data_IF_996793846772
#
_entry.id   IF_996793846772
#
_cell.length_a   1.000
_cell.length_b   1.000
_cell.length_c   1.000
_cell.angle_alpha   90.00
_cell.angle_beta   90.00
_cell.angle_gamma   90.00
#
_symmetry.space_group_name_H-M   'P 1'
#
loop_
_entity.id
_entity.type
_entity.pdbx_description
1 polymer ?
#
# COMPACT_ATOMS: atom_id res chain seq x y z
N UNK A 1 10.49 58.03 -66.98
CA UNK A 1 9.25 57.34 -66.40
C UNK A 1 9.60 56.06 -65.94
N UNK A 2 8.96 55.53 -64.48
CA UNK A 2 9.68 54.47 -64.13
C UNK A 2 8.22 53.72 -63.05
N UNK A 3 8.10 52.13 -62.14
CA UNK A 3 9.13 51.25 -62.56
C UNK A 3 8.04 50.37 -62.95
N UNK A 4 7.63 49.52 -62.90
CA UNK A 4 7.75 48.21 -62.12
C UNK A 4 8.76 47.32 -62.22
N UNK A 5 8.72 46.03 -61.81
CA UNK A 5 9.06 45.72 -60.35
C UNK A 5 8.65 43.95 -60.16
N UNK A 6 9.50 43.25 -60.10
CA UNK A 6 9.29 42.23 -59.22
C UNK A 6 10.78 40.66 -59.15
N UNK A 7 11.41 40.65 -58.63
CA UNK A 7 10.99 39.88 -57.47
C UNK A 7 11.04 38.04 -57.57
N UNK A 8 12.01 37.36 -56.96
CA UNK A 8 12.07 36.07 -56.49
C UNK A 8 13.70 35.52 -56.16
N UNK A 9 14.19 35.23 -55.39
CA UNK A 9 14.21 35.03 -54.10
C UNK A 9 14.85 34.10 -53.58
N UNK A 10 15.58 34.11 -52.71
CA UNK A 10 16.90 33.03 -52.38
C UNK A 10 16.40 32.01 -51.22
N UNK A 11 16.52 30.69 -52.23
CA UNK A 11 16.78 29.44 -51.46
C UNK A 11 17.99 28.77 -50.25
N UNK A 12 17.67 29.45 -49.30
CA UNK A 12 18.85 28.49 -47.90
C UNK A 12 17.77 27.87 -47.93
N UNK A 13 18.54 26.39 -47.52
CA UNK A 13 18.15 25.31 -46.96
C UNK A 13 18.56 25.26 -45.76
N UNK A 14 18.05 25.53 -44.56
CA UNK A 14 18.30 24.99 -43.15
C UNK A 14 18.20 24.07 -42.79
N UNK A 15 18.50 22.90 -42.74
CA UNK A 15 18.59 21.93 -42.18
C UNK A 15 19.06 21.84 -40.78
N UNK A 16 17.63 21.82 -40.04
CA UNK A 16 17.58 21.21 -38.26
C UNK A 16 17.83 20.38 -38.09
N UNK A 17 18.87 19.75 -37.73
CA UNK A 17 18.88 18.18 -36.57
C UNK A 17 17.98 19.00 -35.78
N UNK A 18 16.57 18.00 -35.39
CA UNK A 18 16.11 17.94 -34.06
C UNK A 18 16.78 16.64 -33.66
N UNK A 19 17.67 16.87 -32.52
CA UNK A 19 18.08 16.41 -31.27
C UNK A 19 16.78 15.41 -30.38
N UNK A 20 16.00 14.53 -30.94
CA UNK A 20 15.26 14.24 -29.96
C UNK A 20 15.86 13.74 -28.53
N UNK A 21 15.83 14.32 -27.40
CA UNK A 21 16.40 13.63 -25.93
C UNK A 21 15.13 13.23 -25.28
N UNK A 22 15.69 11.82 -25.77
CA UNK A 22 14.92 10.87 -25.36
C UNK A 22 14.24 11.10 -23.56
N UNK A 23 13.66 11.93 -22.78
CA UNK A 23 13.75 11.31 -21.42
C UNK A 23 13.61 10.11 -21.01
N UNK A 24 14.27 9.31 -20.44
CA UNK A 24 14.38 8.08 -19.73
C UNK A 24 13.42 8.81 -18.42
N UNK A 25 11.93 8.14 -18.54
CA UNK A 25 11.49 8.24 -17.11
C UNK A 25 11.79 7.63 -15.96
N UNK A 26 11.74 8.07 -14.77
CA UNK A 26 12.51 6.98 -14.08
C UNK A 26 11.59 6.24 -13.74
N UNK A 27 12.66 4.95 -13.74
CA UNK A 27 11.87 3.21 -13.92
C UNK A 27 11.20 3.38 -12.28
N UNK A 28 9.60 3.83 -11.94
CA UNK A 28 9.29 3.64 -10.68
C UNK A 28 9.87 2.28 -10.13
N UNK A 29 10.41 2.54 -9.69
CA UNK A 29 10.78 0.93 -8.30
C UNK A 29 9.48 0.75 -7.73
N UNK A 30 9.06 -0.58 -8.22
CA UNK A 30 7.99 -1.06 -7.50
C UNK A 30 8.75 -1.19 -6.44
N UNK A 31 8.68 -0.78 -5.21
CA UNK A 31 9.27 -1.52 -3.79
C UNK A 31 8.89 -2.56 -3.31
N UNK A 32 9.91 -3.76 -3.25
CA UNK A 32 9.49 -4.95 -2.53
C UNK A 32 8.31 -5.02 -1.50
N UNK A 33 7.25 -5.57 -1.50
CA UNK A 33 5.99 -5.31 -1.10
C UNK A 33 6.82 -5.81 0.50
N UNK A 34 6.19 -5.35 1.72
CA UNK A 34 6.15 -5.27 2.95
C UNK A 34 6.02 -6.85 3.23
N UNK A 35 6.68 -7.45 4.34
CA UNK A 35 6.79 -8.89 4.21
C UNK A 35 5.07 -9.42 4.64
N UNK A 36 4.41 -8.19 5.64
CA UNK A 36 3.27 -7.69 6.17
C UNK A 36 1.87 -8.00 5.53
N UNK A 37 2.36 -7.70 3.96
CA UNK A 37 1.22 -7.36 2.81
C UNK A 37 1.10 -9.06 2.49
N UNK A 38 -0.36 -9.50 2.46
CA UNK A 38 -1.35 -10.60 2.31
C UNK A 38 -2.04 -10.32 3.00
N UNK A 39 -3.01 -12.02 3.33
CA UNK A 39 -4.35 -12.50 3.47
C UNK A 39 -3.77 -13.31 4.72
N UNK A 40 -4.45 -13.33 5.83
CA UNK A 40 -4.25 -13.98 7.18
C UNK A 40 -5.34 -14.81 7.77
N UNK A 41 -5.33 -15.48 8.20
CA UNK A 41 -5.98 -16.77 9.66
C UNK A 41 -5.76 -16.22 10.73
N UNK A 42 -7.18 -15.48 11.46
CA UNK A 42 -7.07 -15.22 13.12
C UNK A 42 -7.62 -16.36 14.22
N UNK A 43 -6.84 -16.64 14.88
CA UNK A 43 -7.34 -17.37 15.64
C UNK A 43 -8.17 -17.30 16.78
N UNK A 44 -8.08 -15.45 17.00
CA UNK A 44 -9.42 -15.12 17.59
C UNK A 44 -10.50 -15.13 17.20
N UNK A 45 -11.07 -14.72 15.55
CA UNK A 45 -11.91 -14.87 14.76
C UNK A 45 -11.76 -15.91 13.38
N UNK A 46 -11.73 -17.06 13.67
CA UNK A 46 -11.28 -18.28 12.87
C UNK A 46 -12.75 -17.95 11.38
N UNK A 47 -11.65 -18.32 10.20
CA UNK A 47 -12.32 -17.62 9.25
C UNK A 47 -12.81 -16.61 8.92
N UNK A 48 -12.75 -15.71 9.39
CA UNK A 48 -13.07 -13.97 8.89
C UNK A 48 -12.22 -13.18 8.26
N UNK A 49 -12.33 -12.50 7.37
CA UNK A 49 -11.15 -11.34 6.39
C UNK A 49 -10.52 -10.59 7.42
N UNK A 50 -8.74 -11.03 7.43
CA UNK A 50 -7.62 -10.74 7.75
C UNK A 50 -6.58 -10.52 6.60
N UNK A 51 -6.55 -9.31 6.07
CA UNK A 51 -6.09 -8.55 5.11
C UNK A 51 -5.09 -7.55 4.94
N UNK A 52 -3.63 -7.46 5.08
CA UNK A 52 -3.03 -6.42 4.91
C UNK A 52 -2.72 -5.91 3.86
N UNK A 53 -2.43 -4.48 3.01
CA UNK A 53 -2.23 -4.01 2.02
C UNK A 53 -1.24 -2.61 2.09
N UNK A 54 -0.36 -2.61 1.31
CA UNK A 54 0.68 -1.60 0.57
C UNK A 54 -0.20 -0.68 0.62
N UNK A 55 -0.27 0.69 1.30
CA UNK A 55 -0.92 1.91 1.31
C UNK A 55 -0.16 3.22 0.40
N UNK A 56 0.00 2.25 -0.84
CA UNK A 56 1.14 2.94 -1.94
C UNK A 56 2.33 2.58 -1.75
N UNK A 57 3.38 3.03 -2.38
CA UNK A 57 4.55 3.25 -2.44
C UNK A 57 5.34 3.67 -1.47
N UNK A 58 5.89 3.32 -0.32
CA UNK A 58 6.42 4.39 0.80
C UNK A 58 7.98 4.96 -0.08
N UNK A 59 7.64 6.00 0.77
CA UNK A 59 9.04 7.44 0.40
C UNK A 59 10.25 6.87 0.14
N UNK A 60 11.35 7.24 -0.49
CA UNK A 60 12.64 6.80 -0.18
C UNK A 60 12.98 7.60 0.96
N UNK A 61 13.71 6.80 1.78
CA UNK A 61 14.61 7.61 3.53
C UNK A 61 13.22 8.03 4.23
N UNK A 62 12.00 7.43 4.49
CA UNK A 62 10.76 7.73 5.41
C UNK A 62 10.96 6.67 6.85
N UNK A 63 11.27 6.85 7.72
CA UNK A 63 11.25 6.60 8.89
C UNK A 63 9.85 5.58 9.37
N UNK A 64 8.57 5.58 8.31
CA UNK A 64 7.71 5.32 8.80
C UNK A 64 6.92 5.11 7.35
N UNK A 65 6.47 3.52 6.61
CA UNK A 65 5.19 3.50 5.85
C UNK A 65 4.25 3.28 6.43
N UNK A 66 3.08 3.51 5.90
CA UNK A 66 1.48 3.14 5.57
C UNK A 66 0.96 1.35 5.12
N UNK A 67 0.61 0.96 5.90
CA UNK A 67 -0.40 0.27 5.25
C UNK A 67 -2.02 0.17 5.53
N UNK A 68 -2.86 -0.36 4.93
CA UNK A 68 -3.97 -0.84 5.32
C UNK A 68 -4.23 -2.13 6.10
N UNK A 69 -5.01 -2.11 6.85
CA UNK A 69 -5.36 -3.22 7.86
C UNK A 69 -7.05 -3.93 7.31
N UNK A 70 -7.55 -4.60 6.64
CA UNK A 70 -8.95 -5.23 6.60
C UNK A 70 -9.00 -6.41 7.02
N UNK A 71 -10.31 -6.38 7.78
CA UNK A 71 -10.72 -7.30 7.77
C UNK A 71 -12.95 -7.32 8.17
N UNK A 72 -12.92 -8.13 8.79
CA UNK A 72 -14.60 -8.29 9.19
C UNK A 72 -14.75 -9.18 10.76
N UNK A 73 -16.06 -8.63 10.98
CA UNK A 73 -15.94 -9.58 12.64
C UNK A 73 -17.74 -10.12 12.84
N UNK A 74 -17.80 -11.36 13.04
CA UNK A 74 -19.11 -11.96 13.13
C UNK A 74 -20.34 -11.16 13.86
N UNK A 75 -21.40 -11.07 13.38
CA UNK A 75 -22.05 -10.29 14.71
C UNK A 75 -23.23 -11.24 15.16
N UNK A 76 -23.26 -11.27 16.09
CA UNK A 76 -22.63 -10.45 17.45
C UNK A 76 -20.90 -11.33 17.60
N UNK A 77 -20.38 -10.29 18.09
CA UNK A 77 -18.72 -10.21 18.12
C UNK A 77 -18.08 -10.66 20.10
N UNK A 78 -17.65 -12.17 20.02
CA UNK A 78 -17.03 -12.87 20.96
C UNK A 78 -15.97 -13.35 20.84
N UNK A 79 -15.04 -13.46 21.82
CA UNK A 79 -13.41 -14.56 21.73
C UNK A 79 -14.37 -15.69 20.89
N UNK A 80 -13.21 -16.22 19.75
CA UNK A 80 -13.52 -17.48 19.62
C UNK A 80 -14.59 -17.47 18.25
N UNK A 81 -15.52 -16.34 18.10
CA UNK A 81 -16.60 -16.20 17.26
C UNK A 81 -15.61 -16.64 15.80
N UNK A 82 -17.12 -17.03 14.61
CA UNK A 82 -15.92 -17.52 13.65
C UNK A 82 -16.93 -16.82 12.37
N UNK A 83 -16.24 -16.40 11.08
CA UNK A 83 -17.46 -16.61 10.30
C UNK A 83 -17.00 -17.60 9.34
N UNK A 84 -18.39 -17.95 8.94
CA UNK A 84 -18.81 -18.93 8.01
C UNK A 84 -19.61 -18.05 6.94
N UNK A 85 -19.28 -18.80 5.51
CA UNK A 85 -20.14 -18.10 4.09
C UNK A 85 -21.48 -18.20 4.04
N UNK A 86 -22.12 -17.02 4.45
CA UNK A 86 -23.36 -16.55 4.58
C UNK A 86 -23.58 -15.90 5.74
N UNK A 87 -22.52 -16.04 6.96
CA UNK A 87 -22.34 -15.28 8.42
C UNK A 87 -22.68 -13.81 7.91
N UNK A 88 -23.65 -12.79 8.78
CA UNK A 88 -23.48 -11.38 9.18
C UNK A 88 -22.13 -11.22 9.37
N UNK A 89 -21.23 -9.94 9.02
CA UNK A 89 -20.42 -9.93 9.53
C UNK A 89 -20.16 -8.14 9.44
N UNK A 90 -19.40 -7.20 10.36
CA UNK A 90 -19.46 -6.32 10.12
C UNK A 90 -17.60 -5.96 9.59
N UNK A 91 -17.91 -5.37 8.52
CA UNK A 91 -16.56 -4.77 8.06
C UNK A 91 -15.78 -4.07 8.27
N UNK A 92 -14.47 -3.64 8.30
CA UNK A 92 -14.10 -2.55 8.96
C UNK A 92 -12.36 -2.61 8.12
N UNK A 93 -12.04 -1.27 8.25
CA UNK A 93 -10.91 -0.40 7.97
C UNK A 93 -9.69 -0.15 8.97
N UNK A 94 -8.72 -0.58 9.20
CA UNK A 94 -7.68 -0.02 9.77
C UNK A 94 -6.33 0.58 9.42
N UNK A 95 -5.34 1.32 10.08
CA UNK A 95 -3.91 1.72 9.28
C UNK A 95 -2.82 0.98 10.19
N UNK A 96 -2.42 0.37 9.70
CA UNK A 96 -0.98 -0.06 10.27
C UNK A 96 0.15 0.91 9.62
N UNK A 97 1.17 0.92 10.61
CA UNK A 97 2.27 1.12 10.29
C UNK A 97 3.96 0.36 10.74
N UNK A 98 4.69 0.83 9.85
CA UNK A 98 5.91 -0.17 9.85
C UNK A 98 7.25 1.03 9.55
N UNK A 99 7.86 0.22 10.70
CA UNK A 99 9.84 1.48 10.53
C UNK A 99 10.81 0.30 9.10
N UNK A 100 11.23 0.81 7.59
CA UNK A 100 11.65 0.76 6.97
C UNK A 100 13.12 -0.14 7.26
N UNK A 101 13.95 0.57 8.69
CA UNK A 101 15.20 -0.20 9.01
C UNK A 101 14.84 -1.61 10.08
N UNK A 102 13.27 -1.73 9.89
CA UNK A 102 12.88 -2.51 10.89
C UNK A 102 11.89 -3.36 10.33
N UNK A 103 11.89 -4.44 8.80
CA UNK A 103 10.95 -4.71 8.17
C UNK A 103 10.27 -5.38 8.83
N UNK A 104 10.23 -6.00 10.02
CA UNK A 104 9.60 -7.39 10.77
C UNK A 104 8.36 -7.09 11.65
N UNK A 105 8.95 -5.86 12.35
CA UNK A 105 7.84 -5.23 13.46
C UNK A 105 7.11 -3.99 12.84
N UNK A 106 5.55 -3.96 12.73
CA UNK A 106 4.87 -2.97 12.22
C UNK A 106 3.76 -2.81 14.17
N UNK A 107 3.01 -1.35 13.38
CA UNK A 107 2.15 -1.63 14.67
C UNK A 107 0.82 -1.04 14.19
N UNK A 108 -0.65 -1.70 14.38
CA UNK A 108 -2.03 -1.68 13.99
C UNK A 108 -2.44 -0.98 15.04
N UNK A 109 -3.34 0.24 14.25
CA UNK A 109 -4.40 0.64 15.52
C UNK A 109 -5.62 0.41 15.34
N UNK A 110 -5.82 0.00 16.20
CA UNK A 110 -7.30 -1.43 16.79
C UNK A 110 -8.41 -0.13 17.14
N UNK A 111 -8.09 0.96 17.93
CA UNK A 111 -8.92 1.96 18.69
C UNK A 111 -10.07 2.38 17.35
N UNK A 112 -10.22 2.42 16.25
CA UNK A 112 -11.34 2.39 15.17
C UNK A 112 -11.99 1.60 15.80
N UNK A 113 -11.97 0.52 16.21
CA UNK A 113 -12.98 -0.68 16.20
C UNK A 113 -13.06 -1.34 17.75
N UNK A 114 -12.14 -1.24 18.36
CA UNK A 114 -12.25 -1.42 19.70
C UNK A 114 -13.17 -0.42 20.47
N UNK A 115 -13.84 -1.18 22.01
CA UNK A 115 -14.69 -0.20 22.95
C UNK A 115 -13.69 0.30 23.43
N UNK A 116 -12.91 -0.20 23.76
CA UNK A 116 -11.64 0.25 25.22
C UNK A 116 -10.51 0.48 24.32
N UNK A 117 -10.18 1.98 24.03
CA UNK A 117 -8.72 2.55 23.46
C UNK A 117 -7.55 1.81 24.00
N UNK A 118 -6.47 1.62 23.68
CA UNK A 118 -5.29 0.96 23.87
C UNK A 118 -4.60 1.42 23.03
N UNK A 119 -4.24 1.98 22.30
CA UNK A 119 -3.37 2.79 21.05
C UNK A 119 -2.61 1.56 20.15
N UNK A 120 -1.47 1.80 19.26
CA UNK A 120 -1.27 1.27 18.41
C UNK A 120 -0.34 -0.42 18.94
N UNK A 121 -1.17 -1.46 18.72
CA UNK A 121 -0.50 -2.51 18.90
C UNK A 121 0.48 -2.94 18.30
N UNK A 122 1.68 -3.41 18.54
CA UNK A 122 2.78 -4.06 18.23
C UNK A 122 2.48 -5.22 17.25
N UNK A 123 2.73 -5.45 16.57
CA UNK A 123 3.06 -6.93 15.34
C UNK A 123 4.55 -7.33 15.49
N UNK A 124 4.89 -8.53 15.21
CA UNK A 124 6.19 -9.11 15.08
C UNK A 124 6.25 -9.98 13.60
N UNK A 125 6.89 -10.13 12.97
CA UNK A 125 6.77 -11.02 11.96
C UNK A 125 7.48 -12.11 12.38
N UNK A 126 7.17 -13.31 12.43
CA UNK A 126 7.38 -14.88 12.79
C UNK A 126 8.27 -15.52 11.69
N UNK A 127 7.82 -14.57 10.08
CA UNK A 127 8.25 -16.19 9.04
C UNK A 127 7.05 -16.81 9.19
N UNK A 128 6.09 -17.38 9.48
CA UNK A 128 4.80 -17.74 9.28
C UNK A 128 3.83 -16.80 9.30
N UNK A 129 3.91 -15.76 9.79
CA UNK A 129 2.63 -15.00 10.53
C UNK A 129 3.11 -13.77 11.13
N UNK A 130 1.93 -13.30 11.80
CA UNK A 130 2.54 -11.84 12.73
C UNK A 130 1.96 -12.01 14.02
N UNK A 131 2.69 -12.04 14.68
CA UNK A 131 2.71 -12.38 16.22
C UNK A 131 2.07 -11.38 16.70
N UNK A 132 0.88 -11.05 17.45
CA UNK A 132 -0.01 -10.03 18.22
C UNK A 132 -0.39 -10.15 20.06
N UNK A 133 -0.87 -9.84 20.67
CA UNK A 133 -0.83 -10.11 21.63
C UNK A 133 -2.12 -11.11 21.84
N UNK A 134 -3.37 -11.00 20.62
CA UNK A 134 -4.49 -11.63 20.82
C UNK A 134 -4.34 -13.60 20.04
N UNK A 135 -2.69 -13.57 19.70
CA UNK A 135 -2.32 -14.41 18.67
C UNK A 135 -1.67 -14.48 17.64
N UNK A 136 -1.11 -15.91 17.09
CA UNK A 136 -0.58 -15.64 15.90
C UNK A 136 -1.44 -15.43 14.54
N UNK A 137 -1.53 -14.17 13.64
CA UNK A 137 -2.11 -14.14 12.32
C UNK A 137 -1.09 -15.04 11.50
N UNK A 138 -1.28 -16.15 11.19
CA UNK A 138 -0.81 -17.01 10.59
C UNK A 138 -1.22 -16.57 8.88
N UNK A 139 -0.15 -16.77 8.47
CA UNK A 139 0.05 -15.85 6.64
C UNK A 139 -0.81 -16.95 5.91
N UNK A 140 -1.67 -16.72 4.69
CA UNK A 140 -1.78 -17.91 4.19
C UNK A 140 -1.19 -17.94 2.15
#
# INVERSE_FOLDING_TARGET
RAPPAAHAEAAALAFALAAAAAAAAPAALAGEQPVFAGEYDDPSHPGCERRIAARGACARGASQCALDVFGADPVPIAPGAKCLPGDKVTPWKLEATYDPARPTVLAIDFDPIDEVKQGPVKGEWTGEGLQLPNGLWTKK
#
